data_IF_365024625663
#
_entry.id   IF_365024625663
#
_cell.length_a   1.000
_cell.length_b   1.000
_cell.length_c   1.000
_cell.angle_alpha   90.00
_cell.angle_beta   90.00
_cell.angle_gamma   90.00
#
_symmetry.space_group_name_H-M   'P 1'
#
loop_
_entity.id
_entity.type
_entity.pdbx_description
1 polymer ?
#
# COMPACT_ATOMS: atom_id res chain seq x y z
N UNK A 1 0.07 -20.82 -8.75
CA UNK A 1 1.13 -20.41 -8.23
C UNK A 1 1.75 -21.52 -7.39
N UNK A 2 2.85 -21.63 -8.23
CA UNK A 2 3.79 -22.67 -7.61
C UNK A 2 4.57 -21.85 -6.54
N UNK A 3 4.66 -22.48 -5.46
CA UNK A 3 5.33 -22.29 -4.03
C UNK A 3 6.60 -22.30 -4.48
N UNK A 4 7.29 -21.54 -4.57
CA UNK A 4 9.16 -21.92 -5.05
C UNK A 4 9.96 -22.08 -4.20
N UNK A 5 9.77 -21.97 -2.90
CA UNK A 5 10.98 -22.15 -1.81
C UNK A 5 10.22 -21.72 -0.42
N UNK A 6 10.55 -22.79 0.51
CA UNK A 6 10.15 -22.82 2.09
C UNK A 6 11.08 -22.11 2.96
N UNK A 7 11.07 -20.98 3.36
CA UNK A 7 12.11 -19.96 3.98
C UNK A 7 12.14 -20.31 5.33
N UNK A 8 12.67 -20.33 6.36
CA UNK A 8 12.61 -20.73 7.70
C UNK A 8 13.52 -18.88 8.42
N UNK A 9 13.09 -17.94 8.45
CA UNK A 9 13.56 -16.95 9.12
C UNK A 9 13.42 -16.00 10.21
N UNK A 10 14.00 -15.93 11.17
CA UNK A 10 14.11 -14.77 11.96
C UNK A 10 13.15 -13.38 11.46
N UNK A 11 12.34 -12.64 12.42
CA UNK A 11 11.87 -11.54 11.76
C UNK A 11 11.69 -10.53 13.12
N UNK A 12 11.39 -8.96 12.96
CA UNK A 12 11.54 -8.58 14.21
C UNK A 12 10.45 -7.47 13.22
N UNK A 13 9.81 -7.48 14.31
CA UNK A 13 8.74 -6.03 14.29
C UNK A 13 8.47 -5.19 15.42
N UNK A 14 8.75 -4.05 14.48
CA UNK A 14 9.29 -2.46 15.95
C UNK A 14 10.51 -3.32 16.52
N UNK A 15 10.80 -2.67 17.82
CA UNK A 15 11.60 -2.60 18.69
C UNK A 15 11.96 -3.80 19.48
N UNK A 16 10.41 -4.69 19.62
CA UNK A 16 10.45 -5.45 21.34
C UNK A 16 9.88 -7.00 20.23
N UNK A 17 9.53 -7.65 19.29
CA UNK A 17 9.05 -8.55 18.75
C UNK A 17 9.93 -8.98 18.25
N UNK A 18 10.17 -10.44 18.34
CA UNK A 18 10.95 -11.03 17.64
C UNK A 18 10.36 -12.78 17.44
N UNK A 19 9.87 -12.98 16.23
CA UNK A 19 9.92 -14.09 16.07
C UNK A 19 10.24 -15.21 15.26
N UNK A 20 10.50 -15.99 15.33
CA UNK A 20 11.01 -17.11 14.07
C UNK A 20 9.18 -17.81 12.84
N UNK A 21 9.36 -17.97 12.18
CA UNK A 21 8.28 -18.41 11.16
C UNK A 21 8.95 -19.22 10.15
N UNK A 22 8.16 -19.93 9.20
CA UNK A 22 8.56 -21.00 8.35
C UNK A 22 7.78 -19.62 6.95
N UNK A 23 8.06 -19.61 5.87
CA UNK A 23 7.07 -19.03 5.56
C UNK A 23 7.99 -19.36 3.55
N UNK A 24 6.61 -19.27 2.77
CA UNK A 24 6.67 -19.03 1.45
C UNK A 24 7.30 -18.30 0.68
N UNK A 25 8.72 -18.45 -0.24
CA UNK A 25 9.14 -17.21 -0.67
C UNK A 25 8.76 -16.96 -2.27
N UNK A 26 8.06 -15.71 -2.50
CA UNK A 26 8.02 -15.03 -3.87
C UNK A 26 8.86 -14.19 -4.17
N UNK A 27 9.45 -14.32 -5.68
CA UNK A 27 9.73 -13.73 -6.10
C UNK A 27 9.67 -12.16 -6.68
N UNK A 28 9.88 -11.50 -5.55
CA UNK A 28 9.43 -10.15 -5.81
C UNK A 28 10.28 -8.89 -5.85
N UNK A 29 10.21 -7.73 -6.47
CA UNK A 29 11.16 -6.38 -6.04
C UNK A 29 10.92 -5.56 -4.96
N UNK A 30 9.77 -6.33 -3.91
CA UNK A 30 9.52 -5.38 -2.61
C UNK A 30 9.17 -6.42 -1.79
N UNK A 31 9.23 -6.65 -0.45
CA UNK A 31 9.93 -7.79 0.68
C UNK A 31 9.15 -7.22 1.60
N UNK A 32 7.64 -8.11 1.25
CA UNK A 32 6.55 -7.01 2.72
C UNK A 32 6.34 -8.92 3.16
N UNK A 33 5.84 -8.58 4.23
CA UNK A 33 5.75 -9.91 5.16
C UNK A 33 4.02 -9.69 5.30
N UNK A 34 3.27 -11.11 4.90
CA UNK A 34 1.96 -10.72 5.51
C UNK A 34 1.54 -12.38 6.33
N UNK A 35 1.55 -11.41 7.43
CA UNK A 35 0.91 -12.36 8.84
C UNK A 35 -0.54 -13.05 8.11
N UNK A 36 -0.95 -14.16 8.10
CA UNK A 36 -1.82 -14.64 7.95
C UNK A 36 -2.88 -15.23 9.09
N UNK A 37 -4.13 -16.04 8.82
CA UNK A 37 -4.83 -16.28 9.91
C UNK A 37 -3.64 -17.22 10.80
N UNK A 38 -2.60 -18.37 10.38
CA UNK A 38 -2.20 -18.94 11.12
C UNK A 38 -1.38 -18.17 12.27
N UNK A 39 -0.92 -17.17 12.23
CA UNK A 39 0.10 -16.63 13.12
C UNK A 39 -1.28 -15.63 13.67
N UNK A 40 -2.20 -15.12 13.37
CA UNK A 40 -3.13 -14.65 14.16
C UNK A 40 -3.67 -15.71 15.28
N UNK A 41 -4.36 -16.67 15.24
CA UNK A 41 -4.75 -17.74 16.26
C UNK A 41 -4.09 -18.17 16.88
N UNK A 42 -2.30 -18.60 16.39
CA UNK A 42 -1.05 -19.01 17.56
C UNK A 42 -1.10 -17.96 18.02
N UNK A 43 -0.90 -16.73 18.20
CA UNK A 43 -0.39 -15.73 18.50
C UNK A 43 -1.72 -14.74 19.61
N UNK A 44 -2.91 -15.53 19.72
CA UNK A 44 -3.99 -15.18 20.65
C UNK A 44 -4.71 -13.52 19.51
N UNK A 45 -4.38 -13.47 18.54
CA UNK A 45 -4.17 -12.00 18.37
C UNK A 45 -5.54 -11.20 17.85
N UNK A 46 -6.34 -9.98 18.65
CA UNK A 46 -7.30 -9.68 18.66
C UNK A 46 -7.40 -8.23 17.76
N UNK A 47 -8.09 -8.28 16.87
CA UNK A 47 -8.39 -7.40 15.74
C UNK A 47 -9.34 -6.30 16.56
N UNK A 48 -9.18 -4.99 16.84
CA UNK A 48 -9.71 -4.43 17.26
C UNK A 48 -10.07 -3.35 15.48
N UNK A 49 -11.43 -3.48 14.81
CA UNK A 49 -11.85 -3.02 13.71
C UNK A 49 -11.80 -0.96 13.77
N UNK A 50 -11.95 -1.17 14.86
CA UNK A 50 -12.65 0.63 15.21
C UNK A 50 -11.02 1.32 15.16
N UNK A 51 -9.87 1.35 15.65
CA UNK A 51 -9.11 1.68 15.78
C UNK A 51 -7.96 0.78 14.78
N UNK A 52 -8.67 0.09 13.52
CA UNK A 52 -7.57 -0.57 13.26
C UNK A 52 -6.36 -1.43 13.04
N UNK A 53 -6.24 -2.22 14.56
CA UNK A 53 -5.22 -2.54 15.62
C UNK A 53 -4.97 -4.07 15.87
N UNK A 54 -4.02 -4.31 15.64
CA UNK A 54 -3.98 -6.18 16.52
C UNK A 54 -3.22 -5.55 17.63
N UNK A 55 -4.15 -6.56 18.57
CA UNK A 55 -2.84 -6.66 19.95
C UNK A 55 -2.93 -8.09 20.55
N UNK A 56 -2.15 -8.61 20.78
CA UNK A 56 -1.77 -9.62 21.42
C UNK A 56 -0.77 -9.54 22.42
N UNK A 57 -0.83 -10.65 23.40
CA UNK A 57 0.46 -10.70 24.36
C UNK A 57 1.66 -11.33 24.37
N UNK A 58 2.77 -11.01 24.15
CA UNK A 58 3.88 -11.44 24.34
C UNK A 58 5.05 -11.21 25.39
N UNK A 59 5.24 -12.32 25.80
CA UNK A 59 6.41 -12.29 26.68
C UNK A 59 5.83 -11.53 28.32
N UNK A 60 4.38 -11.89 28.07
CA UNK A 60 3.61 -11.22 29.40
C UNK A 60 3.73 -9.47 29.39
N UNK A 61 4.09 -9.60 27.86
CA UNK A 61 3.33 -7.66 27.83
C UNK A 61 2.47 -7.52 26.64
N UNK A 62 1.59 -7.30 26.65
CA UNK A 62 0.42 -6.64 25.51
C UNK A 62 0.97 -5.93 24.62
N UNK A 63 1.40 -6.19 23.29
CA UNK A 63 1.91 -5.67 22.39
C UNK A 63 0.44 -4.92 21.42
N UNK A 64 0.74 -3.89 20.31
CA UNK A 64 -0.17 -3.64 19.59
C UNK A 64 0.49 -3.13 18.17
N UNK A 65 -0.12 -4.00 17.48
CA UNK A 65 0.28 -3.45 16.44
C UNK A 65 -0.62 -2.24 15.12
N UNK A 66 -0.34 -1.26 14.97
CA UNK A 66 -1.51 -0.28 14.48
C UNK A 66 -0.80 -0.52 12.73
N UNK A 67 -2.18 -0.72 12.27
CA UNK A 67 -1.44 -0.73 10.92
C UNK A 67 -1.94 0.50 10.64
N UNK A 68 -0.73 0.98 10.26
CA UNK A 68 -0.65 2.46 9.43
C UNK A 68 -1.23 2.25 7.96
N UNK A 69 -2.36 2.96 7.65
CA UNK A 69 -2.19 3.05 6.17
C UNK A 69 -1.46 3.78 5.77
N UNK A 70 -0.88 2.96 4.84
CA UNK A 70 0.02 3.53 4.16
C UNK A 70 -0.31 4.88 3.55
N UNK A 71 -1.19 6.11 3.89
CA UNK A 71 -1.19 7.05 3.94
C UNK A 71 0.08 7.96 3.65
N UNK A 72 0.85 8.65 2.87
CA UNK A 72 1.29 9.56 2.88
C UNK A 72 0.86 10.65 4.02
N UNK A 73 1.58 10.05 5.36
CA UNK A 73 1.15 10.89 6.69
C UNK A 73 2.29 12.06 6.34
N UNK A 74 2.09 12.70 6.15
CA UNK A 74 2.66 14.15 5.84
C UNK A 74 2.29 15.02 7.03
N UNK A 75 2.98 14.10 8.80
CA UNK A 75 2.91 14.90 9.37
C UNK A 75 2.85 16.72 9.82
N UNK A 76 2.08 17.13 9.83
CA UNK A 76 2.29 18.61 10.01
C UNK A 76 3.16 18.89 10.34
N UNK A 77 4.36 19.21 10.13
CA UNK A 77 5.57 19.94 11.16
C UNK A 77 5.08 20.74 12.45
N UNK A 78 5.42 20.74 13.22
CA UNK A 78 5.00 21.36 14.65
C UNK A 78 6.04 22.92 14.04
N UNK A 79 5.53 24.15 14.24
CA UNK A 79 6.27 25.40 13.83
C UNK A 79 7.31 25.36 13.56
N UNK A 80 7.89 25.11 12.91
CA UNK A 80 9.83 25.06 12.70
C UNK A 80 9.72 24.40 11.05
N UNK A 81 10.69 25.76 11.08
CA UNK A 81 10.86 25.50 9.30
C UNK A 81 11.70 24.26 9.27
N UNK A 82 10.88 22.90 8.35
CA UNK A 82 11.31 21.98 8.03
C UNK A 82 12.15 21.66 6.57
N UNK A 83 12.46 23.13 6.62
CA UNK A 83 13.46 22.65 4.81
C UNK A 83 14.60 24.30 5.49
N UNK A 84 15.05 23.59 5.37
CA UNK A 84 16.82 24.71 5.20
C UNK A 84 17.01 25.16 4.05
N UNK A 85 17.52 26.12 3.33
CA UNK A 85 17.53 25.98 1.67
C UNK A 85 19.43 26.36 1.71
N UNK A 86 20.35 24.99 1.53
CA UNK A 86 21.23 25.01 1.74
C UNK A 86 22.16 24.65 0.52
N UNK A 87 22.88 26.01 0.19
CA UNK A 87 23.81 25.66 -1.43
C UNK A 87 24.62 24.48 -1.18
N UNK A 88 24.62 23.92 -2.69
CA UNK A 88 25.53 22.48 -2.75
C UNK A 88 26.94 22.54 -2.45
N UNK A 89 27.41 23.86 -2.38
CA UNK A 89 28.77 24.19 -1.93
C UNK A 89 29.05 23.87 -0.13
N UNK A 90 27.91 24.21 0.52
CA UNK A 90 28.02 24.29 2.36
C UNK A 90 27.52 22.81 2.59
N UNK A 91 26.13 22.13 1.65
CA UNK A 91 26.59 20.75 1.64
C UNK A 91 27.48 19.74 1.49
N UNK A 92 28.29 19.92 0.74
CA UNK A 92 29.61 19.21 0.52
C UNK A 92 30.49 19.37 1.59
N UNK A 93 30.96 21.12 2.21
CA UNK A 93 31.55 21.01 3.02
C UNK A 93 31.32 20.59 4.48
N UNK A 94 29.67 20.32 4.37
CA UNK A 94 29.37 19.75 5.64
C UNK A 94 29.39 18.10 6.25
N UNK A 95 29.60 17.48 4.58
CA UNK A 95 29.49 16.44 4.53
C UNK A 95 31.05 15.50 5.25
N UNK A 96 30.66 14.69 6.14
CA UNK A 96 31.88 14.23 7.19
C UNK A 96 31.96 12.53 7.12
N UNK A 97 33.29 12.04 6.88
CA UNK A 97 33.26 10.27 5.98
C UNK A 97 32.37 9.67 6.51
N UNK A 98 31.83 9.87 7.56
CA UNK A 98 30.99 8.29 8.29
C UNK A 98 29.31 8.94 8.17
N UNK A 99 28.54 9.94 7.63
CA UNK A 99 27.44 9.72 7.64
C UNK A 99 26.81 9.99 6.56
N UNK A 100 25.98 9.06 6.22
CA UNK A 100 24.91 8.61 5.18
C UNK A 100 23.72 10.04 4.65
N UNK A 101 23.86 11.36 4.25
CA UNK A 101 23.05 11.99 4.24
C UNK A 101 22.08 11.91 2.75
N UNK A 102 21.05 12.22 3.17
CA UNK A 102 19.81 12.19 1.89
C UNK A 102 19.55 13.87 1.55
N UNK A 103 19.67 14.02 0.40
CA UNK A 103 19.01 15.58 0.01
C UNK A 103 18.25 15.27 -1.11
N UNK A 104 16.95 16.02 -1.06
CA UNK A 104 16.02 16.52 -2.46
C UNK A 104 16.44 17.66 -3.17
N UNK A 105 16.74 16.97 -4.07
CA UNK A 105 16.92 18.42 -5.54
C UNK A 105 15.93 18.28 -5.81
N UNK A 106 15.27 19.52 -5.56
CA UNK A 106 14.02 20.20 -6.70
C UNK A 106 15.15 20.87 -7.63
N UNK A 107 14.62 20.05 -9.15
CA UNK A 107 14.93 20.85 -10.44
C UNK A 107 13.79 21.04 -10.39
N UNK A 108 13.58 22.68 -11.43
CA UNK A 108 12.63 22.82 -12.09
C UNK A 108 12.86 21.84 -13.70
N UNK A 109 11.66 21.44 -13.44
CA UNK A 109 11.58 20.73 -14.82
C UNK A 109 10.67 21.89 -16.17
N UNK A 110 11.71 22.48 -16.79
CA UNK A 110 11.59 22.98 -18.29
C UNK A 110 10.65 21.48 -18.71
N UNK A 111 9.50 22.08 -19.03
CA UNK A 111 8.75 21.25 -19.62
C UNK A 111 9.04 20.89 -21.04
N UNK A 112 10.07 20.02 -21.61
CA UNK A 112 11.24 19.75 -22.05
C UNK A 112 9.28 18.50 -22.86
N UNK A 113 8.53 18.77 -23.40
CA UNK A 113 7.66 18.28 -24.68
C UNK A 113 8.54 17.35 -25.18
N UNK A 114 9.04 15.95 -24.64
CA UNK A 114 8.83 14.61 -25.50
C UNK A 114 7.71 14.32 -25.68
N UNK A 115 7.05 14.67 -26.68
CA UNK A 115 5.78 13.86 -27.33
C UNK A 115 6.69 12.20 -27.47
N UNK A 116 6.44 11.44 -26.72
CA UNK A 116 6.19 10.12 -26.48
C UNK A 116 5.58 10.04 -27.69
N UNK A 117 5.48 9.52 -28.99
CA UNK A 117 4.46 9.07 -30.26
C UNK A 117 3.51 7.99 -29.26
N UNK A 118 2.77 7.81 -28.85
CA UNK A 118 1.88 6.98 -28.41
C UNK A 118 1.39 6.68 -29.78
N UNK A 119 1.15 4.98 -29.39
CA UNK A 119 1.12 3.78 -30.37
C UNK A 119 0.02 4.24 -31.19
N UNK A 120 -0.33 3.98 -32.03
CA UNK A 120 -1.43 3.49 -32.68
C UNK A 120 -2.96 3.64 -32.65
N UNK A 121 -2.66 2.78 -31.46
CA UNK A 121 -4.04 2.02 -31.18
C UNK A 121 -3.92 2.76 -30.14
N UNK A 122 -3.33 3.74 -29.53
CA UNK A 122 -3.93 4.27 -27.74
C UNK A 122 -4.59 5.65 -28.70
N UNK A 123 -4.08 6.43 -29.52
CA UNK A 123 -4.14 7.45 -29.97
C UNK A 123 -5.73 7.10 -30.37
N UNK A 124 -5.91 5.98 -31.25
CA UNK A 124 -7.74 5.18 -32.13
C UNK A 124 -8.08 5.44 -30.40
N UNK A 125 -7.98 4.75 -29.33
CA UNK A 125 -8.69 4.65 -28.44
C UNK A 125 -9.12 5.84 -27.58
N UNK A 126 -8.25 6.72 -27.54
CA UNK A 126 -8.54 7.96 -27.04
C UNK A 126 -9.59 9.13 -27.87
N UNK A 127 -9.62 9.02 -28.90
CA UNK A 127 -10.24 9.42 -30.00
C UNK A 127 -11.17 9.54 -30.07
N UNK A 128 -11.51 7.94 -29.57
CA UNK A 128 -12.79 6.95 -29.67
C UNK A 128 -13.81 7.78 -28.51
N UNK A 129 -12.93 7.67 -27.64
CA UNK A 129 -13.91 8.12 -26.01
C UNK A 129 -13.48 9.25 -25.59
N UNK A 130 -13.35 9.94 -26.43
CA UNK A 130 -12.56 11.53 -26.25
C UNK A 130 -14.13 12.57 -25.18
N UNK A 131 -15.11 11.42 -25.59
CA UNK A 131 -16.44 12.43 -24.88
C UNK A 131 -16.32 12.02 -23.24
N UNK A 132 -15.93 10.67 -22.84
CA UNK A 132 -16.24 10.26 -21.63
C UNK A 132 -14.91 11.05 -20.73
N UNK A 133 -13.65 11.44 -21.57
CA UNK A 133 -12.38 12.02 -20.71
C UNK A 133 -12.87 13.65 -20.85
N UNK A 134 -13.43 14.24 -20.11
CA UNK A 134 -14.03 15.48 -19.53
C UNK A 134 -12.14 16.30 -19.12
N UNK A 135 -11.78 17.43 -20.16
CA UNK A 135 -10.78 17.98 -20.07
C UNK A 135 -10.49 18.81 -18.54
N UNK A 136 -11.71 18.99 -18.09
CA UNK A 136 -11.92 19.60 -16.45
C UNK A 136 -12.40 18.34 -15.67
N UNK A 137 -11.88 17.32 -14.63
CA UNK A 137 -12.48 16.94 -13.56
C UNK A 137 -13.68 17.76 -13.20
N UNK A 138 -14.75 17.34 -12.61
CA UNK A 138 -16.12 17.75 -12.29
C UNK A 138 -15.48 18.36 -10.33
N UNK A 139 -15.62 19.22 -9.88
CA UNK A 139 -15.43 19.69 -8.69
C UNK A 139 -16.65 18.83 -8.07
N UNK A 140 -17.42 17.98 -8.17
CA UNK A 140 -18.65 17.09 -7.19
C UNK A 140 -18.37 15.96 -7.78
N UNK A 141 -18.49 15.23 -6.44
CA UNK A 141 -18.88 13.86 -7.09
C UNK A 141 -20.24 13.63 -7.51
N UNK A 142 -20.16 12.47 -8.66
CA UNK A 142 -21.41 12.20 -9.09
C UNK A 142 -22.37 12.10 -8.10
N UNK A 143 -23.32 12.43 -8.67
CA UNK A 143 -24.94 12.55 -7.59
C UNK A 143 -25.56 11.07 -7.30
N UNK A 144 -25.73 11.21 -5.98
CA UNK A 144 -25.71 9.83 -5.80
C UNK A 144 -26.97 9.15 -6.56
N UNK A 145 -26.47 8.03 -6.78
CA UNK A 145 -27.94 7.29 -8.07
C UNK A 145 -28.68 6.75 -6.71
N UNK A 146 -30.46 6.89 -6.80
CA UNK A 146 -31.11 6.11 -5.85
C UNK A 146 -31.40 4.46 -6.45
N UNK A 147 -30.80 4.46 -7.88
CA UNK A 147 -31.42 3.22 -8.56
C UNK A 147 -30.44 2.23 -8.05
N UNK A 148 -30.21 1.17 -7.45
CA UNK A 148 -29.92 -0.02 -6.84
C UNK A 148 -30.15 -0.58 -8.37
N UNK A 149 -29.01 -0.90 -9.21
CA UNK A 149 -29.39 -2.11 -9.98
C UNK A 149 -30.23 -3.21 -9.72
N UNK A 150 -31.30 -3.51 -10.05
CA UNK A 150 -32.04 -4.95 -9.86
C UNK A 150 -31.07 -5.88 -10.55
N UNK A 151 -30.26 -6.92 -10.25
CA UNK A 151 -29.90 -7.88 -10.78
C UNK A 151 -31.15 -8.68 -11.02
N UNK A 152 -31.52 -8.57 -12.44
CA UNK A 152 -32.46 -9.52 -12.64
C UNK A 152 -31.61 -11.02 -13.08
N UNK A 153 -31.97 -12.04 -12.34
CA UNK A 153 -31.85 -13.25 -12.26
C UNK A 153 -32.67 -14.08 -13.20
N UNK A 154 -32.26 -14.71 -14.71
CA UNK A 154 -32.89 -14.99 -15.06
C UNK A 154 -33.16 -16.82 -14.12
N UNK A 155 -34.60 -16.93 -14.09
CA UNK A 155 -35.04 -18.61 -13.69
C UNK A 155 -34.40 -20.05 -13.66
N UNK A 156 -33.17 -19.97 -12.95
CA UNK A 156 -32.45 -21.43 -12.79
C UNK A 156 -30.78 -20.84 -12.81
N UNK A 157 -31.02 -19.04 -13.24
CA UNK A 157 -29.05 -18.90 -12.59
C UNK A 157 -29.00 -19.08 -11.05
N UNK A 158 -28.05 -19.96 -11.17
CA UNK A 158 -27.19 -19.82 -9.89
C UNK A 158 -26.55 -18.43 -9.38
N UNK A 159 -26.94 -17.94 -8.63
CA UNK A 159 -26.30 -16.48 -7.61
C UNK A 159 -24.73 -16.92 -7.38
N UNK A 160 -24.11 -16.14 -7.84
CA UNK A 160 -22.55 -16.20 -7.87
C UNK A 160 -22.35 -16.10 -6.28
N UNK A 161 -22.95 -16.51 -5.05
CA UNK A 161 -23.10 -16.43 -3.67
C UNK A 161 -22.64 -18.09 -3.23
N UNK A 162 -21.16 -18.51 -4.26
CA UNK A 162 -20.74 -19.89 -3.44
C UNK A 162 -20.66 -19.28 -2.00
N UNK A 163 -20.87 -20.09 -1.12
CA UNK A 163 -20.38 -19.64 0.44
C UNK A 163 -18.55 -19.42 0.39
N UNK A 164 -17.82 -18.50 0.97
CA UNK A 164 -16.66 -18.40 1.19
C UNK A 164 -16.28 -19.41 1.51
N UNK A 165 -14.95 -20.33 0.62
CA UNK A 165 -14.69 -21.39 0.92
C UNK A 165 -14.49 -21.91 2.47
N UNK A 166 -15.65 -22.45 2.88
CA UNK A 166 -15.50 -23.05 5.20
C UNK A 166 -15.40 -24.63 4.19
N UNK A 167 -14.45 -25.06 4.08
CA UNK A 167 -13.96 -25.96 5.30
C UNK A 167 -12.56 -26.29 5.47
N UNK A 168 -12.51 -25.86 6.46
CA UNK A 168 -10.84 -26.11 7.35
C UNK A 168 -11.52 -27.88 7.63
N UNK A 169 -10.34 -28.60 7.19
CA UNK A 169 -9.90 -30.25 7.07
C UNK A 169 -9.77 -30.09 8.88
N UNK A 170 -10.96 -31.10 9.37
CA UNK A 170 -10.28 -32.21 10.40
C UNK A 170 -9.20 -32.73 10.21
#
# INVERSE_FOLDING_TARGET
>A
MSVTELYRGTFLIGKQYVSEALCDVLDMDVCHIILGRPWKYDMGAIYDCSVNTYSFDWKGHRLRFVLHNFELEAKAPKKGNALFDVSVTALLNAWREYANMMALIVKEVSSITSKEQLPAAITDLLSRFLDICTHKLPTKLPPMRDIQHQIDFVPGATLPNLPHYRLSPN
#
